data_IF_441410665599
#
_entry.id   IF_441410665599
#
_cell.length_a   1.000
_cell.length_b   1.000
_cell.length_c   1.000
_cell.angle_alpha   90.00
_cell.angle_beta   90.00
_cell.angle_gamma   90.00
#
_symmetry.space_group_name_H-M   'P 1'
#
loop_
_entity.id
_entity.type
_entity.pdbx_description
1 polymer ?
#
# COMPACT_ATOMS: atom_id res chain seq x y z
N UNK A 1 9.42 -21.48 -2.38
CA UNK A 1 9.49 -21.73 -0.81
C UNK A 1 8.03 -21.44 -0.58
N UNK A 2 7.32 -22.17 0.53
CA UNK A 2 5.78 -21.95 0.33
C UNK A 2 5.64 -20.26 1.38
N UNK A 3 4.80 -19.55 1.04
CA UNK A 3 4.28 -19.19 1.98
C UNK A 3 3.40 -19.96 2.82
N UNK A 4 3.61 -20.16 4.25
CA UNK A 4 2.81 -21.05 4.69
C UNK A 4 1.28 -20.56 4.75
N UNK A 5 1.16 -18.94 5.32
CA UNK A 5 -0.08 -18.35 5.12
C UNK A 5 -0.42 -16.97 4.57
N UNK A 6 -1.10 -16.83 3.52
CA UNK A 6 -1.54 -14.97 3.21
C UNK A 6 -2.92 -14.76 3.21
N UNK A 7 -3.66 -14.34 4.03
CA UNK A 7 -4.59 -13.78 3.93
C UNK A 7 -5.12 -12.29 3.86
N UNK A 8 -6.19 -11.65 3.43
CA UNK A 8 -6.66 -10.16 3.46
C UNK A 8 -8.43 -10.56 4.20
N UNK A 9 -8.71 -9.35 4.65
CA UNK A 9 -9.76 -8.92 5.45
C UNK A 9 -9.92 -7.82 4.57
N UNK A 10 -11.30 -8.08 4.91
CA UNK A 10 -12.17 -6.40 4.38
C UNK A 10 -12.41 -5.92 5.73
N UNK A 11 -12.29 -4.45 6.07
CA UNK A 11 -12.41 -3.53 6.73
C UNK A 11 -14.16 -3.42 6.92
N UNK A 12 -13.83 -3.21 8.45
CA UNK A 12 -15.45 -2.81 8.73
C UNK A 12 -15.61 -1.49 8.04
N UNK A 13 -17.54 -1.62 7.66
CA UNK A 13 -17.46 -0.58 7.23
C UNK A 13 -17.18 1.00 8.00
N UNK A 14 -16.81 1.14 8.93
CA UNK A 14 -16.61 2.08 9.80
C UNK A 14 -14.90 2.67 9.19
N UNK A 15 -14.25 1.68 8.60
CA UNK A 15 -13.29 1.88 8.36
C UNK A 15 -12.72 1.90 6.81
N UNK A 16 -14.08 1.47 5.94
CA UNK A 16 -13.55 1.46 4.90
C UNK A 16 -13.12 2.31 3.79
N UNK A 17 -13.52 3.89 4.59
CA UNK A 17 -13.12 5.31 3.88
C UNK A 17 -11.46 5.45 4.22
N UNK A 18 -11.05 4.71 4.91
CA UNK A 18 -9.18 4.94 5.34
C UNK A 18 -8.32 3.94 5.52
N UNK A 19 -9.12 2.70 5.80
CA UNK A 19 -8.38 1.49 5.63
C UNK A 19 -8.81 0.75 4.21
N UNK A 20 -7.91 0.20 3.51
CA UNK A 20 -8.13 -0.65 1.91
C UNK A 20 -8.37 -2.07 2.80
N UNK A 21 -7.00 -2.54 3.72
CA UNK A 21 -7.07 -3.66 4.01
C UNK A 21 -7.12 -4.07 5.11
N UNK A 22 -6.67 -5.09 6.03
CA UNK A 22 -5.87 -6.02 6.78
C UNK A 22 -5.43 -7.38 6.05
N UNK A 23 -3.90 -7.64 6.12
CA UNK A 23 -3.39 -8.58 5.62
C UNK A 23 -2.57 -9.31 6.45
N UNK A 24 -1.93 -10.24 6.45
CA UNK A 24 -1.40 -11.20 7.10
C UNK A 24 -0.72 -12.25 6.24
N UNK A 25 0.76 -12.60 6.61
CA UNK A 25 1.95 -13.32 6.29
C UNK A 25 2.36 -14.09 7.12
N UNK A 26 2.69 -15.39 6.90
CA UNK A 26 3.19 -16.54 7.60
C UNK A 26 3.90 -17.30 6.69
N UNK A 27 5.20 -16.94 6.54
CA UNK A 27 6.21 -16.67 5.89
C UNK A 27 8.25 -17.41 6.05
N UNK A 28 8.08 -18.41 6.01
CA UNK A 28 9.42 -19.50 6.05
C UNK A 28 10.89 -19.37 5.16
N UNK A 29 11.97 -18.55 5.50
CA UNK A 29 13.07 -17.93 4.60
C UNK A 29 14.28 -18.92 4.75
N UNK A 30 13.97 -20.28 3.61
CA UNK A 30 15.59 -20.85 3.98
C UNK A 30 16.25 -20.75 3.33
N UNK A 31 17.90 -20.16 3.57
CA UNK A 31 18.79 -20.00 2.46
C UNK A 31 18.74 -18.37 2.41
N UNK A 32 19.99 -18.38 1.91
CA UNK A 32 20.39 -16.73 2.57
C UNK A 32 20.27 -15.73 1.34
N UNK A 33 19.43 -16.09 0.17
CA UNK A 33 19.73 -14.82 -0.93
C UNK A 33 18.61 -14.91 -1.67
N UNK A 34 17.29 -14.97 -0.68
CA UNK A 34 15.94 -14.34 -1.62
C UNK A 34 15.68 -12.82 -0.86
N UNK A 35 16.11 -12.29 -1.75
CA UNK A 35 15.28 -10.36 -2.21
C UNK A 35 14.00 -10.34 -2.06
N UNK A 36 13.48 -9.77 -1.58
CA UNK A 36 12.30 -9.26 -1.75
C UNK A 36 12.19 -7.84 -2.44
N UNK A 37 11.30 -7.31 -3.47
CA UNK A 37 11.34 -6.11 -3.80
C UNK A 37 9.99 -5.82 -4.04
N UNK A 38 9.68 -4.49 -2.70
CA UNK A 38 7.91 -3.68 -2.33
C UNK A 38 8.25 -2.76 -3.60
N UNK A 39 7.17 -3.00 -4.26
CA UNK A 39 7.04 -1.67 -5.18
C UNK A 39 6.48 -0.77 -4.68
N UNK A 40 6.32 0.32 -5.08
CA UNK A 40 5.58 1.75 -4.79
C UNK A 40 4.52 1.68 -5.08
N UNK A 41 3.41 1.87 -4.09
CA UNK A 41 2.03 1.36 -4.54
C UNK A 41 1.65 2.80 -3.82
N UNK A 42 0.28 3.39 -3.65
CA UNK A 42 -0.65 4.33 -3.46
C UNK A 42 -0.90 4.09 -1.95
N UNK A 43 -0.54 3.44 -1.23
CA UNK A 43 -0.76 3.46 0.07
C UNK A 43 -0.18 3.75 1.34
N UNK A 44 -0.48 3.29 2.51
CA UNK A 44 0.34 3.50 3.97
C UNK A 44 0.23 2.46 4.64
N UNK A 45 1.12 1.40 5.10
CA UNK A 45 1.04 0.20 5.82
C UNK A 45 1.67 0.71 6.89
N UNK A 46 1.08 0.23 8.01
CA UNK A 46 1.47 -0.09 9.46
C UNK A 46 1.67 -1.82 9.47
N UNK A 47 3.37 -1.68 9.64
CA UNK A 47 3.52 -3.34 9.63
C UNK A 47 3.78 -3.77 11.00
N UNK A 48 3.38 -4.85 11.71
CA UNK A 48 3.33 -5.20 12.81
C UNK A 48 3.94 -6.55 12.37
N UNK A 49 5.28 -6.89 12.74
CA UNK A 49 5.95 -8.31 12.51
C UNK A 49 6.28 -9.01 13.98
N UNK A 50 5.39 -9.58 14.30
CA UNK A 50 5.96 -10.73 15.15
C UNK A 50 6.98 -12.08 15.06
N UNK A 51 7.64 -12.00 14.04
CA UNK A 51 8.26 -13.01 14.00
C UNK A 51 10.33 -12.21 13.31
N UNK A 52 10.69 -13.10 12.63
CA UNK A 52 11.95 -12.65 12.24
C UNK A 52 12.16 -11.79 11.40
N UNK A 53 12.91 -10.34 11.87
CA UNK A 53 12.74 -9.23 11.28
C UNK A 53 13.38 -9.03 9.40
N UNK A 54 12.79 -8.22 9.05
CA UNK A 54 13.69 -8.22 7.28
C UNK A 54 14.66 -6.79 7.82
N UNK A 55 15.38 -7.32 7.05
CA UNK A 55 16.31 -5.89 6.31
C UNK A 55 16.21 -5.48 5.16
N UNK A 56 16.83 -4.47 5.28
CA UNK A 56 16.72 -3.41 3.77
C UNK A 56 18.24 -3.16 3.19
N UNK A 57 17.91 -3.56 1.86
CA UNK A 57 19.08 -4.09 1.29
C UNK A 57 19.32 -3.09 0.42
N UNK A 58 20.25 -2.33 0.22
CA UNK A 58 20.65 -1.02 -0.84
C UNK A 58 21.36 0.00 0.23
N UNK A 59 22.54 0.88 -0.49
CA UNK A 59 23.13 1.68 0.12
C UNK A 59 24.29 1.12 0.79
N UNK A 60 25.27 1.63 1.56
CA UNK A 60 26.48 1.36 1.97
C UNK A 60 26.52 -0.04 3.50
N UNK A 61 24.89 -0.25 3.67
CA UNK A 61 24.54 -0.67 5.20
C UNK A 61 23.55 -1.48 4.88
N UNK A 62 23.51 -2.54 5.56
CA UNK A 62 22.18 -3.63 5.75
C UNK A 62 21.20 -2.88 6.74
N UNK A 63 20.49 -2.22 7.05
CA UNK A 63 19.40 -1.91 7.94
C UNK A 63 18.40 -2.63 8.48
N UNK A 64 18.17 -3.42 9.68
CA UNK A 64 17.27 -4.03 10.25
C UNK A 64 15.86 -3.07 10.29
N UNK A 65 14.65 -3.81 9.79
CA UNK A 65 13.62 -3.00 9.68
C UNK A 65 13.06 -3.23 11.11
N UNK A 66 12.09 -1.83 12.20
CA UNK A 66 11.65 -3.04 13.27
C UNK A 66 10.51 -3.68 13.15
N UNK A 67 10.27 -3.95 14.41
CA UNK A 67 9.01 -5.22 14.38
C UNK A 67 8.11 -4.37 14.54
N UNK A 68 7.84 -2.70 14.75
CA UNK A 68 6.68 -2.19 14.32
C UNK A 68 7.00 -0.65 13.59
N UNK A 69 6.44 -1.09 12.07
CA UNK A 69 7.19 0.17 11.10
C UNK A 69 5.70 0.67 10.33
N UNK A 70 5.73 1.94 9.72
CA UNK A 70 5.22 2.66 8.76
C UNK A 70 5.99 2.13 7.56
N UNK A 71 5.06 1.91 6.15
CA UNK A 71 5.78 1.68 5.31
C UNK A 71 5.06 2.85 4.61
N UNK A 72 5.54 4.01 4.05
CA UNK A 72 5.21 5.18 3.43
C UNK A 72 4.74 5.15 1.94
N UNK A 73 4.66 6.45 1.50
CA UNK A 73 4.14 6.34 0.24
C UNK A 73 5.17 6.32 -1.01
N UNK A 74 6.19 5.01 -0.98
CA UNK A 74 7.57 4.59 -1.59
C UNK A 74 7.72 5.60 -2.92
N UNK A 75 8.68 5.70 -2.68
CA UNK A 75 9.14 7.03 -4.14
C UNK A 75 10.13 5.60 -5.00
N UNK A 76 10.06 4.74 -4.66
CA UNK A 76 11.25 3.86 -5.19
C UNK A 76 11.05 2.24 -4.59
N UNK A 77 10.98 1.29 -5.40
CA UNK A 77 11.18 0.15 -5.15
C UNK A 77 11.88 0.09 -3.56
N UNK A 78 11.31 -1.36 -2.75
CA UNK A 78 12.04 -1.35 -1.19
C UNK A 78 12.40 -2.88 -1.50
N UNK A 79 14.04 -3.04 -1.19
CA UNK A 79 14.71 -4.45 -1.36
C UNK A 79 14.63 -5.13 -0.08
N UNK A 80 14.34 -5.82 0.57
CA UNK A 80 14.37 -6.51 1.39
C UNK A 80 14.47 -8.21 1.72
N UNK A 81 15.20 -8.15 2.53
CA UNK A 81 15.86 -9.55 3.20
C UNK A 81 15.60 -9.73 4.39
N UNK A 82 15.22 -11.36 4.52
CA UNK A 82 14.70 -12.26 5.70
C UNK A 82 15.28 -13.55 5.97
N UNK A 83 15.16 -13.80 6.98
CA UNK A 83 15.78 -15.19 7.56
C UNK A 83 14.82 -15.49 8.48
N UNK A 84 14.61 -17.45 8.32
CA UNK A 84 13.98 -17.78 9.57
C UNK A 84 12.62 -17.47 8.85
N UNK A 85 11.67 -17.41 10.13
CA UNK A 85 9.92 -17.42 9.93
C UNK A 85 9.56 -16.01 10.25
N UNK A 86 8.80 -15.17 9.57
CA UNK A 86 8.48 -14.11 9.20
C UNK A 86 6.90 -14.00 9.63
N UNK A 87 6.31 -13.70 10.11
CA UNK A 87 4.96 -13.49 10.84
C UNK A 87 4.46 -11.61 10.94
N UNK A 88 4.08 -11.51 10.04
CA UNK A 88 3.49 -10.00 9.90
C UNK A 88 1.66 -10.06 10.09
N UNK A 89 1.11 -8.97 10.95
CA UNK A 89 -0.25 -8.53 10.50
C UNK A 89 -0.07 -6.86 9.79
N UNK A 90 -0.76 -6.74 9.54
CA UNK A 90 -0.83 -5.62 8.68
C UNK A 90 -1.71 -4.58 8.12
N UNK A 91 -1.72 -3.25 8.60
CA UNK A 91 -3.09 -2.27 7.97
C UNK A 91 -2.61 -1.86 6.74
N UNK A 92 -3.46 -2.12 6.06
CA UNK A 92 -3.03 -1.60 4.36
C UNK A 92 -3.67 -0.22 4.41
N UNK A 93 -3.52 0.70 4.72
CA UNK A 93 -4.47 2.58 4.79
C UNK A 93 -4.35 3.39 3.17
N UNK A 94 -5.78 3.76 3.12
CA UNK A 94 -5.19 4.90 2.07
C UNK A 94 -4.63 5.82 2.02
N UNK A 95 -3.83 6.58 1.18
CA UNK A 95 -2.85 7.70 1.46
C UNK A 95 -3.18 8.76 2.10
N UNK A 96 -4.53 8.95 2.53
CA UNK A 96 -5.01 9.73 3.56
C UNK A 96 -5.49 8.94 5.28
N UNK A 97 -5.23 7.68 4.96
CA UNK A 97 -6.15 7.09 5.91
C UNK A 97 -5.30 7.04 7.10
N UNK A 98 -3.85 6.89 7.02
CA UNK A 98 -2.81 7.00 8.36
C UNK A 98 -2.70 7.65 9.23
N UNK A 99 -2.83 9.06 8.15
CA UNK A 99 -3.10 10.64 9.17
C UNK A 99 -3.84 10.55 10.35
N UNK A 100 -5.26 9.73 10.16
CA UNK A 100 -6.12 9.59 11.11
C UNK A 100 -6.04 9.07 11.93
N UNK A 101 -5.35 8.14 12.56
CA UNK A 101 -4.79 7.46 13.18
C UNK A 101 -3.26 6.72 13.93
N UNK A 102 -2.57 7.13 13.25
CA UNK A 102 -0.90 6.91 13.60
C UNK A 102 -0.11 8.78 13.63
N UNK A 103 0.03 9.38 14.56
CA UNK A 103 0.96 10.51 14.86
C UNK A 103 2.05 10.65 13.72
N UNK A 104 1.99 11.68 12.88
CA UNK A 104 3.44 11.69 12.09
C UNK A 104 3.60 10.88 11.38
N UNK A 105 2.26 9.91 10.58
CA UNK A 105 2.12 9.24 9.54
C UNK A 105 2.64 9.99 8.43
N UNK A 106 2.09 11.62 8.38
CA UNK A 106 2.61 12.30 6.90
C UNK A 106 3.93 12.47 6.17
N UNK A 107 3.90 12.63 5.51
CA UNK A 107 5.60 13.23 5.18
C UNK A 107 6.08 11.56 4.86
N UNK A 108 5.82 10.43 5.18
CA UNK A 108 6.64 9.39 4.83
C UNK A 108 6.43 8.63 3.20
N UNK A 109 8.12 8.98 2.99
CA UNK A 109 8.35 8.13 1.51
C UNK A 109 9.22 7.23 1.35
N UNK A 110 9.17 7.03 2.47
CA UNK A 110 10.10 5.49 3.29
C UNK A 110 9.76 4.63 4.54
N UNK A 111 10.20 3.70 4.81
CA UNK A 111 10.27 3.05 5.92
C UNK A 111 10.32 3.73 7.48
N UNK A 112 9.91 3.57 8.24
CA UNK A 112 10.10 3.99 8.71
C UNK A 112 9.51 3.91 10.76
N UNK A 113 10.49 3.68 11.61
CA UNK A 113 9.64 3.70 12.84
C UNK A 113 8.49 4.43 13.21
N UNK A 114 7.44 3.85 14.15
CA UNK A 114 6.48 4.70 14.26
C UNK A 114 6.35 4.63 16.05
N UNK A 115 6.20 5.36 16.80
CA UNK A 115 6.32 5.98 17.63
C UNK A 115 4.45 5.33 18.37
N UNK A 116 4.60 4.68 18.80
CA UNK A 116 3.38 4.21 19.01
C UNK A 116 2.59 4.85 21.07
N UNK A 117 1.97 5.17 20.88
CA UNK A 117 1.34 5.97 22.22
C UNK A 117 0.57 4.37 23.13
N UNK A 118 1.00 4.22 24.31
CA UNK A 118 0.83 3.20 25.35
C UNK A 118 -0.45 2.29 24.72
N UNK A 119 -1.63 2.86 24.44
CA UNK A 119 -3.07 2.66 24.26
C UNK A 119 -2.07 1.79 23.00
N UNK A 120 -1.91 1.60 21.61
CA UNK A 120 -1.33 1.19 20.38
C UNK A 120 -0.74 0.31 21.37
N UNK A 121 0.44 0.35 22.16
CA UNK A 121 1.13 -0.53 22.23
C UNK A 121 0.88 -1.87 23.37
N UNK A 122 -0.65 -1.51 24.03
CA UNK A 122 -1.48 -2.73 24.43
C UNK A 122 -2.61 -3.50 23.25
N UNK A 123 -2.48 -2.82 22.56
CA UNK A 123 -3.27 -3.42 21.23
C UNK A 123 -2.29 -4.43 20.55
N UNK A 124 -1.11 -4.01 20.22
CA UNK A 124 0.33 -4.58 19.73
C UNK A 124 0.49 -5.81 20.41
N UNK A 125 0.92 -6.16 21.70
CA UNK A 125 0.66 -6.66 22.81
C UNK A 125 -0.29 -7.73 22.57
N UNK A 126 -1.04 -7.63 22.90
CA UNK A 126 -2.67 -8.59 22.58
C UNK A 126 -2.60 -9.49 21.05
N UNK A 127 -2.47 -8.66 20.38
CA UNK A 127 -1.91 -9.29 18.61
C UNK A 127 -0.82 -10.09 18.94
N UNK A 128 -0.21 -9.85 19.37
CA UNK A 128 1.20 -10.66 19.59
C UNK A 128 1.11 -12.31 19.97
N UNK A 129 0.50 -11.99 21.09
CA UNK A 129 0.05 -13.49 22.28
C UNK A 129 -1.04 -14.24 20.97
N UNK A 130 -1.86 -13.33 20.59
CA UNK A 130 -3.01 -14.16 19.44
C UNK A 130 -2.20 -14.89 18.35
N UNK A 131 -1.18 -14.32 18.04
CA UNK A 131 0.00 -14.64 16.45
C UNK A 131 0.58 -15.68 16.94
N UNK A 132 1.36 -15.78 18.16
CA UNK A 132 2.06 -16.91 18.66
C UNK A 132 1.00 -18.07 19.13
N UNK A 133 -0.37 -17.73 19.09
CA UNK A 133 -1.43 -18.39 19.63
C UNK A 133 -1.88 -19.20 18.22
N UNK A 134 -1.59 -18.90 16.94
CA UNK A 134 -1.91 -19.20 15.53
C UNK A 134 -3.54 -18.60 15.16
N UNK A 135 -3.99 -17.62 16.19
CA UNK A 135 -4.72 -16.75 16.24
C UNK A 135 -5.37 -15.44 15.83
N UNK A 136 -5.00 -15.96 14.35
CA UNK A 136 -4.81 -14.39 12.98
C UNK A 136 -5.37 -13.78 12.96
N UNK A 137 -7.19 -14.36 12.78
CA UNK A 137 -8.22 -13.60 12.63
C UNK A 137 -8.68 -12.99 13.98
N UNK A 138 -8.50 -13.53 15.02
CA UNK A 138 -8.73 -12.42 16.04
C UNK A 138 -7.47 -11.32 16.51
N UNK A 139 -6.43 -11.91 16.32
CA UNK A 139 -5.47 -10.43 16.16
C UNK A 139 -5.57 -9.55 15.02
N UNK A 140 -6.63 -9.55 13.98
CA UNK A 140 -6.91 -8.55 13.09
C UNK A 140 -7.95 -7.73 13.70
N UNK A 141 -8.94 -8.87 14.22
CA UNK A 141 -10.25 -8.26 14.90
C UNK A 141 -9.87 -7.14 15.57
N UNK A 142 -8.86 -7.38 16.77
CA UNK A 142 -8.26 -6.57 17.87
C UNK A 142 -7.74 -5.11 17.71
N UNK A 143 -6.86 -5.27 16.47
CA UNK A 143 -6.67 -3.79 15.97
C UNK A 143 -7.40 -3.50 15.44
N UNK A 144 -9.07 -4.42 14.81
CA UNK A 144 -9.74 -3.18 13.84
C UNK A 144 -10.45 -2.56 14.88
N UNK A 145 -11.35 -3.16 16.27
CA UNK A 145 -12.16 -2.90 16.96
C UNK A 145 -11.09 -1.48 17.71
N UNK A 146 -10.17 -1.71 17.62
CA UNK A 146 -9.21 -0.92 18.36
C UNK A 146 -9.16 0.82 17.49
N UNK A 147 -8.95 0.59 16.31
CA UNK A 147 -8.87 1.66 14.92
C UNK A 147 -10.57 2.01 14.82
N UNK A 148 -11.73 1.48 14.82
CA UNK A 148 -13.05 1.62 14.82
C UNK A 148 -13.26 2.40 16.50
N UNK A 149 -12.76 2.43 17.75
CA UNK A 149 -12.51 2.91 18.87
C UNK A 149 -11.80 4.43 18.21
N UNK A 150 -10.68 4.29 17.49
CA UNK A 150 -10.02 5.73 17.08
C UNK A 150 -10.72 6.69 16.27
N UNK A 151 -11.70 5.89 15.49
CA UNK A 151 -12.68 6.39 14.59
C UNK A 151 -13.49 7.20 14.77
N UNK A 152 -14.15 6.64 15.64
CA UNK A 152 -15.49 7.16 16.27
C UNK A 152 -15.13 8.48 17.29
N UNK A 153 -13.66 8.83 17.53
CA UNK A 153 -13.36 9.81 18.32
C UNK A 153 -12.73 11.23 17.69
N UNK A 154 -12.75 10.89 16.26
CA UNK A 154 -11.60 11.57 15.39
C UNK A 154 -12.64 13.09 15.41
N UNK A 155 -11.72 14.25 15.68
CA UNK A 155 -12.47 15.06 16.39
C UNK A 155 -12.17 16.18 14.79
N UNK A 156 -10.82 15.70 13.76
CA UNK A 156 -10.28 16.69 12.56
C UNK A 156 -10.27 15.81 11.50
N UNK A 157 -11.14 15.88 10.38
CA UNK A 157 -10.88 14.96 9.12
C UNK A 157 -10.28 15.83 7.98
N UNK A 158 -9.68 15.15 7.25
CA UNK A 158 -9.12 16.21 6.41
C UNK A 158 -10.29 16.08 4.96
N UNK A 159 -11.39 16.61 5.16
CA UNK A 159 -12.73 16.40 4.17
C UNK A 159 -11.96 16.47 2.72
N UNK A 160 -11.32 18.01 2.85
CA UNK A 160 -10.73 18.47 0.86
C UNK A 160 -10.41 16.97 0.39
N UNK A 161 -9.23 16.78 1.29
CA UNK A 161 -7.90 15.88 0.65
C UNK A 161 -8.57 14.31 0.81
N UNK A 162 -9.06 14.01 1.68
CA UNK A 162 -10.07 12.90 1.45
C UNK A 162 -11.10 12.99 -0.02
N UNK A 163 -11.66 13.65 -0.06
CA UNK A 163 -12.33 13.94 -1.47
C UNK A 163 -11.70 14.03 -2.64
N UNK A 164 -10.43 14.69 -2.80
CA UNK A 164 -9.73 14.65 -3.58
C UNK A 164 -8.95 13.42 -4.30
N UNK A 165 -8.36 12.92 -3.30
CA UNK A 165 -7.96 11.55 -3.26
C UNK A 165 -8.43 10.46 -3.41
N UNK A 166 -9.78 10.46 -3.16
CA UNK A 166 -11.06 9.02 -3.67
C UNK A 166 -11.31 10.10 -4.74
N UNK A 167 -11.22 11.01 -5.40
CA UNK A 167 -11.32 11.24 -6.57
C UNK A 167 -10.12 10.87 -7.95
N UNK A 168 -8.92 11.11 -7.34
CA UNK A 168 -7.62 10.60 -7.78
C UNK A 168 -8.20 8.75 -8.23
N UNK A 169 -8.33 8.37 -7.07
CA UNK A 169 -8.57 6.93 -7.23
C UNK A 169 -9.18 6.56 -8.41
N UNK A 170 -10.56 6.77 -7.97
CA UNK A 170 -11.73 6.71 -9.22
C UNK A 170 -11.49 6.63 -10.59
N UNK A 171 -10.84 8.30 -10.67
CA UNK A 171 -10.06 8.35 -12.44
C UNK A 171 -8.63 7.85 -12.37
N UNK A 172 -8.33 7.03 -11.42
CA UNK A 172 -6.97 5.89 -11.84
C UNK A 172 -5.96 6.86 -11.98
N UNK A 173 -5.93 8.30 -11.39
CA UNK A 173 -4.79 8.85 -11.15
C UNK A 173 -4.93 10.03 -12.45
N UNK A 174 -5.99 10.26 -13.30
CA UNK A 174 -5.86 10.81 -14.88
C UNK A 174 -6.67 11.94 -14.36
N UNK A 175 -7.11 12.74 -13.48
CA UNK A 175 -7.23 14.09 -13.13
C UNK A 175 -6.21 15.23 -13.24
N UNK A 176 -6.86 15.97 -13.55
CA UNK A 176 -5.74 17.56 -13.43
C UNK A 176 -5.50 17.71 -12.38
N UNK A 177 -4.36 18.48 -11.34
CA UNK A 177 -4.43 19.23 -10.56
C UNK A 177 -5.03 20.48 -10.36
N UNK A 178 -5.60 21.06 -11.12
CA UNK A 178 -6.33 22.32 -11.40
C UNK A 178 -7.84 21.83 -11.10
N UNK A 179 -8.08 21.06 -11.77
CA UNK A 179 -9.36 20.61 -12.18
C UNK A 179 -9.84 20.21 -10.75
N UNK A 180 -9.18 19.54 -9.87
CA UNK A 180 -9.23 18.48 -8.68
C UNK A 180 -9.22 19.56 -7.39
N UNK A 181 -8.53 20.86 -7.66
CA UNK A 181 -8.55 22.10 -6.72
C UNK A 181 -9.97 22.69 -6.96
N UNK A 182 -10.14 23.05 -8.37
CA UNK A 182 -11.83 23.66 -8.59
C UNK A 182 -12.59 22.87 -7.59
N UNK A 183 -12.66 21.40 -8.07
CA UNK A 183 -13.63 20.57 -7.31
C UNK A 183 -13.40 20.56 -5.66
N UNK A 184 -12.66 20.46 -5.26
CA UNK A 184 -12.59 21.33 -3.60
C UNK A 184 -12.73 22.27 -3.18
N UNK A 185 -12.99 22.88 -3.95
CA UNK A 185 -13.43 24.89 -4.15
C UNK A 185 -12.09 25.20 -3.26
N UNK A 186 -10.92 24.89 -3.90
CA UNK A 186 -9.52 25.20 -3.09
C UNK A 186 -8.90 26.02 -4.20
N UNK A 187 -7.78 26.87 -4.05
CA UNK A 187 -6.42 26.84 -4.31
C UNK A 187 -5.53 25.79 -4.68
N UNK A 188 -4.70 25.96 -6.41
CA UNK A 188 -4.06 24.78 -5.74
C UNK A 188 -2.79 24.90 -4.91
N UNK A 189 -2.36 26.01 -4.54
CA UNK A 189 -1.64 26.25 -3.42
C UNK A 189 -2.29 25.69 -2.26
N UNK A 190 -3.81 25.88 -1.88
CA UNK A 190 -4.58 25.51 -0.87
C UNK A 190 -4.19 23.53 -1.03
N UNK A 191 -4.56 23.21 -1.96
CA UNK A 191 -4.54 21.96 -1.97
C UNK A 191 -3.10 20.77 -1.71
N UNK A 192 -2.44 21.59 -2.50
CA UNK A 192 -0.77 21.15 -2.53
C UNK A 192 -0.36 21.09 -0.94
N UNK A 193 -0.79 22.39 -0.01
CA UNK A 193 -0.63 22.30 1.02
C UNK A 193 -1.07 21.25 2.12
N UNK A 194 -2.49 20.93 1.79
CA UNK A 194 -3.49 20.00 2.31
C UNK A 194 -2.57 19.14 2.59
N UNK A 195 -2.60 18.41 1.01
CA UNK A 195 -2.05 17.16 0.82
C UNK A 195 -0.38 17.04 1.54
N UNK A 196 0.41 17.71 1.61
CA UNK A 196 1.51 17.63 2.43
C UNK A 196 1.29 17.69 3.51
N UNK A 197 0.47 18.31 4.22
CA UNK A 197 0.33 17.84 5.79
C UNK A 197 -0.90 16.58 6.14
N UNK A 198 -1.17 16.18 4.96
CA UNK A 198 -1.94 14.93 5.50
C UNK A 198 -1.25 13.63 4.96
N UNK A 199 -0.71 13.59 3.61
CA UNK A 199 -0.61 12.25 3.07
C UNK A 199 1.55 12.68 2.97
N UNK A 200 1.57 13.48 2.80
CA UNK A 200 3.36 13.87 3.09
C UNK A 200 3.87 13.64 1.36
N UNK A 201 2.71 13.65 0.28
CA UNK A 201 2.88 13.75 -1.09
C UNK A 201 2.33 14.51 -1.49
N UNK A 202 2.41 15.79 -2.57
CA UNK A 202 1.76 16.34 -3.34
C UNK A 202 0.44 15.53 -4.41
N UNK A 203 -0.93 16.14 -4.68
CA UNK A 203 -1.59 15.11 -4.82
C UNK A 203 -1.05 14.83 -6.74
N UNK A 204 -0.20 15.36 -7.59
CA UNK A 204 0.93 15.10 -8.47
C UNK A 204 1.25 13.37 -8.03
N UNK A 205 1.84 13.67 -6.96
CA UNK A 205 2.92 12.50 -6.57
C UNK A 205 1.44 10.79 -6.13
N UNK A 206 0.61 11.70 -6.05
CA UNK A 206 -0.33 10.49 -5.49
C UNK A 206 -1.18 9.89 -6.73
N UNK A 207 -0.95 11.30 -7.59
CA UNK A 207 -2.13 10.46 -9.09
C UNK A 207 -0.77 9.73 -9.53
N UNK A 208 0.28 9.95 -9.77
CA UNK A 208 1.35 9.37 -10.21
C UNK A 208 1.55 8.09 -9.58
N UNK A 209 1.64 7.56 -8.55
CA UNK A 209 1.48 6.31 -7.61
C UNK A 209 0.24 5.90 -7.82
N UNK A 210 -0.91 6.18 -8.01
CA UNK A 210 -2.09 5.66 -8.30
C UNK A 210 -2.55 5.10 -9.73
N UNK A 211 -2.03 5.93 -10.60
CA UNK A 211 -2.00 5.27 -12.18
C UNK A 211 -0.83 4.30 -11.84
N UNK A 212 0.17 4.45 -11.54
CA UNK A 212 1.17 3.07 -11.43
C UNK A 212 0.97 1.73 -11.00
N UNK A 213 0.39 1.84 -9.75
CA UNK A 213 -0.53 0.65 -9.17
C UNK A 213 -1.69 -0.11 -10.31
N UNK A 214 -2.29 1.02 -10.74
CA UNK A 214 -3.25 0.37 -11.60
C UNK A 214 -2.85 -0.62 -13.16
N UNK A 215 -1.75 0.22 -13.31
CA UNK A 215 -1.09 -0.23 -14.43
C UNK A 215 -0.07 -1.22 -14.17
N UNK A 216 0.34 -1.20 -13.17
CA UNK A 216 1.08 -2.64 -12.37
C UNK A 216 -0.29 -4.04 -11.95
N UNK A 217 -1.65 -3.43 -11.51
CA UNK A 217 -2.48 -4.68 -11.39
C UNK A 217 -3.12 -5.05 -12.76
N UNK A 218 -2.94 -4.22 -13.87
CA UNK A 218 -3.31 -4.27 -15.66
C UNK A 218 -2.45 -5.33 -15.91
N UNK A 219 -1.18 -5.52 -15.63
CA UNK A 219 -0.11 -6.25 -16.45
C UNK A 219 0.06 -7.38 -15.39
N UNK A 220 -0.54 -6.94 -13.72
CA UNK A 220 0.06 -8.82 -13.53
C UNK A 220 -1.73 -9.79 -13.37
N UNK A 221 -2.41 -8.75 -14.14
CA UNK A 221 -3.97 -9.53 -14.30
C UNK A 221 -3.75 -9.96 -16.45
N UNK A 222 -3.12 -9.37 -17.00
CA UNK A 222 -2.53 -9.75 -18.48
C UNK A 222 -1.15 -9.11 -18.35
N UNK A 223 -0.35 -9.94 -18.79
CA UNK A 223 0.93 -9.75 -18.98
C UNK A 223 1.22 -9.37 -20.36
N UNK A 224 0.22 -9.74 -21.18
CA UNK A 224 0.61 -9.65 -22.55
C UNK A 224 -0.17 -8.57 -23.14
N UNK A 225 -0.54 -7.99 -22.28
CA UNK A 225 -1.42 -6.02 -22.59
C UNK A 225 -0.48 -5.30 -23.76
N UNK A 226 -0.75 -4.87 -24.92
CA UNK A 226 -0.51 -4.23 -25.71
C UNK A 226 0.01 -2.83 -24.73
N UNK A 227 1.55 -2.49 -24.69
CA UNK A 227 1.97 -1.40 -23.89
C UNK A 227 1.81 -0.10 -24.52
N UNK A 228 1.64 0.04 -25.50
CA UNK A 228 0.73 1.34 -26.26
C UNK A 228 -0.48 1.75 -25.64
N UNK A 229 -1.24 0.55 -25.72
CA UNK A 229 -2.87 1.00 -25.84
C UNK A 229 -2.62 0.73 -24.30
N UNK A 230 -2.36 0.37 -23.22
CA UNK A 230 -1.84 0.35 -21.85
C UNK A 230 -1.21 2.43 -21.60
N UNK A 231 -0.19 3.15 -22.32
CA UNK A 231 -0.02 3.98 -22.08
C UNK A 231 -1.11 4.88 -22.26
N UNK A 232 -1.65 4.47 -23.24
CA UNK A 232 -2.89 5.73 -24.19
C UNK A 232 -4.32 5.46 -22.43
N UNK A 233 -4.76 4.30 -22.30
CA UNK A 233 -5.50 3.95 -21.91
C UNK A 233 -5.05 4.94 -20.02
N UNK A 234 -4.40 4.58 -19.69
CA UNK A 234 -3.55 5.43 -18.61
C UNK A 234 -3.48 6.94 -18.89
N UNK A 235 -3.52 7.46 -19.69
CA UNK A 235 -3.42 9.01 -19.73
C UNK A 235 -1.95 10.06 -20.25
N UNK A 236 -0.95 8.34 -20.60
CA UNK A 236 0.04 9.00 -21.16
C UNK A 236 0.19 9.75 -22.05
N UNK A 237 0.93 10.60 -23.11
CA UNK A 237 0.63 11.07 -23.91
C UNK A 237 1.51 10.38 -25.15
N UNK A 238 2.50 9.74 -24.58
CA UNK A 238 3.23 8.95 -25.63
C UNK A 238 3.90 7.81 -25.06
N UNK A 239 4.61 6.68 -25.41
CA UNK A 239 5.19 5.05 -24.90
C UNK A 239 6.58 5.78 -24.29
N UNK A 240 7.34 6.38 -24.87
CA UNK A 240 8.58 7.13 -24.01
C UNK A 240 8.71 8.15 -22.07
N UNK A 241 7.08 8.43 -22.61
CA UNK A 241 6.48 9.27 -21.18
C UNK A 241 6.15 7.98 -20.28
N UNK A 242 5.73 7.33 -20.78
CA UNK A 242 5.42 5.84 -19.99
C UNK A 242 6.37 5.12 -19.53
N UNK A 243 7.34 4.60 -20.14
CA UNK A 243 8.62 3.83 -19.84
C UNK A 243 9.09 4.54 -19.15
N UNK A 244 9.70 5.51 -18.67
CA UNK A 244 10.16 6.59 -18.16
C UNK A 244 9.81 6.67 -16.57
N UNK A 245 8.61 6.63 -16.27
CA UNK A 245 7.57 6.66 -15.66
C UNK A 245 7.65 5.98 -14.96
N UNK A 246 7.53 4.23 -15.50
CA UNK A 246 7.21 3.43 -14.84
C UNK A 246 8.79 2.71 -14.36
N UNK A 247 9.91 3.39 -15.09
CA UNK A 247 10.94 2.81 -14.61
C UNK A 247 11.68 3.62 -13.53
N UNK A 248 11.12 4.76 -13.52
CA UNK A 248 11.42 5.37 -12.18
C UNK A 248 10.53 4.83 -10.50
N UNK A 249 9.33 4.09 -10.86
CA UNK A 249 9.07 3.79 -9.72
C UNK A 249 9.30 2.01 -9.79
N UNK A 250 9.66 1.16 -10.78
CA UNK A 250 9.98 -0.18 -10.49
C UNK A 250 11.70 -0.13 -10.45
N UNK A 251 12.25 0.35 -11.43
CA UNK A 251 13.93 0.31 -11.69
C UNK A 251 13.59 -0.65 -12.90
N UNK A 252 12.84 -0.99 -13.59
CA UNK A 252 12.28 -2.17 -14.77
C UNK A 252 11.28 -1.18 -15.94
N UNK A 253 11.57 -1.90 -16.89
CA UNK A 253 10.59 -1.06 -17.69
C UNK A 253 9.68 -1.90 -18.29
N UNK A 254 7.99 -1.72 -18.45
CA UNK A 254 6.87 -1.79 -17.99
C UNK A 254 7.03 -3.37 -19.08
N UNK A 255 7.54 -3.44 -20.02
CA UNK A 255 8.19 -5.31 -20.88
C UNK A 255 8.84 -5.87 -20.20
N UNK A 256 9.85 -5.46 -19.13
CA UNK A 256 10.63 -6.50 -18.22
C UNK A 256 9.67 -6.66 -17.04
N UNK A 257 8.59 -5.65 -16.78
CA UNK A 257 7.55 -6.30 -15.45
C UNK A 257 6.53 -7.37 -16.00
N UNK A 258 6.18 -6.96 -16.81
CA UNK A 258 5.05 -7.87 -17.49
C UNK A 258 5.85 -9.24 -18.02
N UNK A 259 6.67 -9.26 -18.38
CA UNK A 259 7.44 -10.90 -18.79
C UNK A 259 8.14 -11.38 -17.42
N UNK A 260 8.28 -10.63 -16.38
CA UNK A 260 8.30 -11.50 -14.93
C UNK A 260 7.17 -11.38 -14.24
N UNK A 261 6.27 -11.06 -14.22
CA UNK A 261 4.66 -11.37 -14.03
C UNK A 261 3.85 -12.32 -14.79
N UNK A 262 4.48 -13.20 -16.16
CA UNK A 262 4.32 -14.02 -16.78
C UNK A 262 5.07 -15.18 -16.29
N UNK A 263 6.70 -15.37 -16.12
CA UNK A 263 6.98 -16.39 -15.27
C UNK A 263 6.13 -16.34 -14.08
N UNK A 264 6.17 -15.97 -13.14
CA UNK A 264 5.31 -16.09 -11.81
C UNK A 264 3.68 -16.53 -11.78
N UNK A 265 3.06 -16.42 -13.05
CA UNK A 265 1.74 -17.13 -13.40
C UNK A 265 1.70 -18.54 -13.91
N UNK A 266 3.16 -18.79 -14.68
CA UNK A 266 2.99 -19.76 -15.14
C UNK A 266 3.31 -20.90 -13.29
N UNK A 267 4.41 -20.10 -12.98
CA UNK A 267 5.26 -21.42 -11.51
C UNK A 267 3.89 -21.21 -10.43
N UNK A 268 3.15 -20.76 -10.89
CA UNK A 268 1.69 -20.17 -9.73
C UNK A 268 0.79 -21.33 -10.28
N UNK A 269 0.78 -21.63 -11.67
CA UNK A 269 -0.39 -22.71 -12.21
C UNK A 269 0.45 -24.09 -11.88
N UNK A 270 1.50 -23.96 -12.09
CA UNK A 270 1.55 -25.43 -11.38
C UNK A 270 2.30 -25.78 -10.16
N UNK A 271 1.54 -24.98 -9.26
CA UNK A 271 1.29 -24.91 -7.57
C UNK A 271 -0.13 -24.80 -7.13
N UNK A 272 -1.11 -25.59 -7.40
CA UNK A 272 -2.18 -25.03 -6.91
C UNK A 272 -2.27 -24.72 -5.45
N UNK A 273 -0.83 -24.28 -4.66
CA UNK A 273 -1.73 -24.27 -3.27
C UNK A 273 -1.44 -22.62 -2.97
N UNK A 274 -0.73 -21.78 -3.99
CA UNK A 274 -0.59 -20.51 -4.11
C UNK A 274 -1.75 -19.39 -4.74
N UNK A 275 -2.72 -19.06 -3.60
CA UNK A 275 -3.51 -18.13 -4.25
C UNK A 275 -2.56 -16.45 -3.82
N UNK A 276 -3.14 -16.21 -5.27
CA UNK A 276 -2.29 -14.82 -5.46
C UNK A 276 -3.40 -14.15 -4.83
N UNK A 277 -3.84 -13.40 -3.41
CA UNK A 277 -4.86 -12.49 -3.34
C UNK A 277 -4.69 -11.24 -3.33
N UNK A 278 -3.87 -10.79 -4.39
CA UNK A 278 -3.95 -9.46 -4.76
C UNK A 278 -5.55 -9.26 -6.02
N UNK A 279 -6.34 -10.03 -5.49
CA UNK A 279 -7.89 -9.53 -6.15
C UNK A 279 -7.96 -7.86 -6.58
N UNK A 280 -7.94 -7.73 -7.60
CA UNK A 280 -7.51 -6.37 -7.93
C UNK A 280 -8.79 -5.77 -6.61
N UNK A 281 -9.05 -4.46 -6.34
CA UNK A 281 -9.77 -3.99 -4.69
C UNK A 281 -11.37 -3.90 -6.08
N UNK A 282 -12.20 -4.66 -5.61
CA UNK A 282 -12.99 -3.97 -6.41
C UNK A 282 -13.19 -3.35 -5.14
N UNK A 283 -13.11 -1.89 -5.99
CA UNK A 283 -13.48 -0.61 -5.02
C UNK A 283 -15.28 -0.70 -5.40
N UNK A 284 -15.58 -0.52 -3.81
CA UNK A 284 -16.97 -0.56 -3.31
C UNK A 284 -17.60 -0.04 -4.77
N UNK A 285 -18.50 -0.66 -5.43
CA UNK A 285 -19.31 0.43 -6.44
C UNK A 285 -19.63 1.59 -5.51
N UNK A 286 -19.31 2.87 -5.33
CA UNK A 286 -19.12 4.30 -5.26
C UNK A 286 -20.67 4.65 -5.95
N UNK A 287 -21.94 3.88 -5.91
CA UNK A 287 -22.44 4.71 -6.94
C UNK A 287 -22.41 6.53 -7.04
N UNK A 288 -22.67 6.71 -8.32
CA UNK A 288 -22.32 8.23 -8.69
C UNK A 288 -23.13 9.15 -8.29
N UNK A 289 -24.02 9.16 -7.38
CA UNK A 289 -25.09 10.04 -6.56
C UNK A 289 -25.03 10.27 -5.34
N UNK A 290 -23.61 10.27 -4.61
CA UNK A 290 -23.63 11.11 -3.26
C UNK A 290 -22.27 11.63 -3.30
N UNK A 291 -22.01 12.17 -4.25
CA UNK A 291 -21.05 13.59 -5.15
C UNK A 291 -21.64 14.66 -4.79
#
# INVERSE_FOLDING_TARGET
>A
MPVKKYQEFIPHFTLQDSVKRFWLLEKEYTGEDRIEEVTPDACVELILNFGNPYSVIGGSAKRELPNVCLVGLLAKPLRLKAAGLVKIVAVRFFAWGAFLFLKNAAGRTDVTNVDLDPTWQQVVQRARVLVQGENYQKAVEEIEDFLIGLRLNILFDPKQVRTAAKLLYHTRGQFRVAELADYCHLSVRQLQRQFDQTTGVSPKALARAIRFESIRERLMFDPNANLTDLAYEFGYTDQAHFIKDFKALTDKTPGEFALEMQQLKNIFRENENVVFLQSPPTMPDYNAGEF
#
